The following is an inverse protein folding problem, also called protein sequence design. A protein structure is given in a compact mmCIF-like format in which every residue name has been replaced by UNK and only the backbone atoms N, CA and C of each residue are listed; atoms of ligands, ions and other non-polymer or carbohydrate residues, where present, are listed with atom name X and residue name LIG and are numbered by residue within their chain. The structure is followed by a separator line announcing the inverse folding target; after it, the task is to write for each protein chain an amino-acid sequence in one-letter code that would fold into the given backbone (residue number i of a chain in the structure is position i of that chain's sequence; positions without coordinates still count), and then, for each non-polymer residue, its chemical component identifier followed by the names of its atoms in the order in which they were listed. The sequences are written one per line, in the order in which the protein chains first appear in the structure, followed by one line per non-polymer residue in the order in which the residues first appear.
data_IF_833056737422
#
_entry.id   IF_833056737422
#
_cell.length_a   1.000
_cell.length_b   1.000
_cell.length_c   1.000
_cell.angle_alpha   90.00
_cell.angle_beta   90.00
_cell.angle_gamma   90.00
#
_symmetry.space_group_name_H-M   'P 1'
#
loop_
_entity.id
_entity.type
_entity.pdbx_description
1 polymer ?
#
# COMPACT_ATOMS: atom_id res chain seq x y z
N UNK A 1 16.53 -5.95 -14.16
CA UNK A 1 17.18 -4.92 -15.36
C UNK A 1 16.04 -4.37 -15.70
N UNK A 2 15.27 -3.17 -15.47
CA UNK A 2 14.83 -2.37 -16.66
C UNK A 2 14.76 -2.61 -17.76
N UNK A 3 14.35 -3.34 -19.04
CA UNK A 3 14.29 -3.66 -19.93
C UNK A 3 14.05 -1.84 -20.97
N UNK A 4 14.65 -1.90 -21.74
CA UNK A 4 14.86 -0.21 -22.04
C UNK A 4 13.17 0.09 -22.77
N UNK A 5 12.46 -0.86 -22.59
CA UNK A 5 10.98 -0.53 -22.91
C UNK A 5 9.95 -0.07 -21.18
N UNK A 6 10.59 -0.73 -20.17
CA UNK A 6 10.01 -0.27 -18.93
C UNK A 6 10.67 1.41 -18.59
N UNK A 7 11.77 1.59 -18.84
CA UNK A 7 11.73 3.17 -18.50
C UNK A 7 10.96 4.50 -19.13
N UNK A 8 10.86 3.59 -20.62
CA UNK A 8 9.69 4.54 -21.99
C UNK A 8 8.60 4.37 -20.98
N UNK A 9 7.90 3.38 -20.44
CA UNK A 9 6.94 3.05 -19.84
C UNK A 9 6.80 4.16 -18.86
N UNK A 10 7.86 4.33 -18.15
CA UNK A 10 8.04 4.74 -17.00
C UNK A 10 7.91 6.23 -16.93
N UNK A 11 8.42 7.10 -18.02
CA UNK A 11 8.48 8.05 -18.26
C UNK A 11 7.10 8.85 -19.32
N UNK A 12 6.06 8.04 -19.84
CA UNK A 12 5.06 8.48 -20.58
C UNK A 12 3.81 7.90 -19.59
N UNK A 13 4.43 6.91 -18.54
CA UNK A 13 2.87 6.98 -17.21
C UNK A 13 3.16 8.10 -16.38
N UNK A 14 4.97 8.49 -15.89
CA UNK A 14 4.49 9.63 -15.14
C UNK A 14 4.10 10.96 -15.48
N UNK A 15 3.99 11.65 -17.07
CA UNK A 15 3.86 12.30 -18.16
C UNK A 15 2.41 12.28 -17.82
N UNK A 16 1.72 11.12 -18.28
CA UNK A 16 0.12 10.93 -18.68
C UNK A 16 -0.55 10.99 -17.06
N UNK A 17 0.31 11.09 -15.91
CA UNK A 17 -0.63 10.77 -14.43
C UNK A 17 -0.67 12.18 -14.14
N UNK A 18 0.50 13.44 -14.60
CA UNK A 18 1.27 14.24 -14.19
C UNK A 18 0.00 15.51 -15.05
N UNK A 19 -0.28 15.16 -16.37
CA UNK A 19 -1.24 15.64 -17.13
C UNK A 19 -2.84 14.97 -16.90
N UNK A 20 -3.25 14.34 -16.53
CA UNK A 20 -4.66 13.71 -15.83
C UNK A 20 -4.29 14.48 -14.08
N UNK A 21 -3.30 14.46 -13.54
CA UNK A 21 -4.01 15.26 -12.23
C UNK A 21 -3.97 17.23 -12.39
N UNK A 22 -3.28 17.49 -13.55
CA UNK A 22 -3.34 18.37 -13.83
C UNK A 22 -4.51 19.59 -14.30
N UNK A 23 -5.18 18.33 -15.43
CA UNK A 23 -6.42 18.55 -15.59
C UNK A 23 -7.42 18.11 -14.36
N UNK A 24 -7.95 17.20 -14.01
CA UNK A 24 -8.39 17.18 -12.67
C UNK A 24 -8.09 18.08 -11.89
N UNK A 25 -7.34 19.02 -11.64
CA UNK A 25 -6.86 19.98 -10.42
C UNK A 25 -7.41 21.37 -11.16
N UNK A 26 -7.77 21.68 -12.27
CA UNK A 26 -7.80 22.64 -13.43
C UNK A 26 -9.50 22.63 -13.36
N UNK A 27 -10.18 21.78 -13.08
CA UNK A 27 -11.36 21.45 -13.15
C UNK A 27 -11.98 21.30 -11.77
N UNK A 28 -11.55 21.00 -10.96
CA UNK A 28 -12.01 20.93 -9.48
C UNK A 28 -11.80 22.55 -9.36
N UNK A 29 -10.93 23.39 -9.44
CA UNK A 29 -11.12 24.60 -9.11
C UNK A 29 -12.16 25.62 -9.72
N UNK A 30 -13.04 24.83 -11.14
CA UNK A 30 -14.03 25.46 -11.89
C UNK A 30 -15.40 25.10 -11.29
N UNK A 31 -15.44 23.51 -11.09
CA UNK A 31 -17.02 23.19 -11.01
C UNK A 31 -16.88 22.59 -9.24
N UNK A 32 -17.80 23.38 -8.99
CA UNK A 32 -18.43 23.15 -7.39
C UNK A 32 -18.32 21.59 -7.10
N UNK A 33 -18.40 20.92 -6.12
CA UNK A 33 -18.59 19.37 -5.76
C UNK A 33 -19.52 19.00 -6.21
N UNK A 34 -19.82 17.44 -6.19
CA UNK A 34 -20.67 16.83 -6.27
C UNK A 34 -21.05 16.42 -8.27
N UNK A 35 -21.98 15.92 -8.27
CA UNK A 35 -22.02 15.40 -9.83
C UNK A 35 -21.26 15.76 -11.05
N UNK A 36 -21.18 17.41 -11.03
CA UNK A 36 -20.79 18.49 -12.39
C UNK A 36 -19.39 17.98 -12.22
N UNK A 37 -18.66 18.01 -11.46
CA UNK A 37 -16.97 17.26 -10.79
C UNK A 37 -16.79 15.90 -11.08
N UNK A 38 -17.47 14.75 -10.41
CA UNK A 38 -17.50 13.50 -10.94
C UNK A 38 -17.72 13.17 -12.33
N UNK A 39 -19.00 14.05 -12.90
CA UNK A 39 -18.85 13.78 -14.21
C UNK A 39 -17.52 13.88 -15.24
N UNK A 40 -17.22 15.11 -14.99
CA UNK A 40 -15.82 16.22 -15.24
C UNK A 40 -14.41 15.28 -15.07
N UNK A 41 -14.48 14.46 -13.71
CA UNK A 41 -13.31 13.15 -13.53
C UNK A 41 -13.29 11.75 -14.74
N UNK A 42 -14.70 11.50 -15.05
CA UNK A 42 -14.94 10.36 -15.07
C UNK A 42 -13.77 9.85 -16.50
N UNK A 43 -13.19 10.67 -17.21
CA UNK A 43 -12.47 10.29 -17.92
C UNK A 43 -10.90 9.76 -17.77
N UNK A 44 -10.58 10.54 -16.65
CA UNK A 44 -9.44 10.47 -15.95
C UNK A 44 -9.61 9.01 -15.10
N UNK A 45 -10.66 8.85 -14.49
CA UNK A 45 -11.33 7.49 -13.31
C UNK A 45 -10.93 6.10 -14.27
N UNK A 46 -11.44 6.34 -15.50
CA UNK A 46 -11.37 5.07 -16.66
C UNK A 46 -10.44 5.00 -17.11
N UNK A 47 -9.27 6.15 -17.43
CA UNK A 47 -7.87 5.78 -17.81
C UNK A 47 -7.12 5.33 -16.56
N UNK A 48 -6.72 6.19 -15.47
CA UNK A 48 -5.62 5.86 -14.02
C UNK A 48 -5.67 4.32 -13.59
N UNK A 49 -6.75 3.55 -13.94
CA UNK A 49 -6.63 1.86 -13.40
C UNK A 49 -5.67 0.91 -14.98
N UNK A 50 -5.97 2.22 -16.21
CA UNK A 50 -5.38 1.15 -17.18
C UNK A 50 -3.57 1.26 -17.30
N UNK A 51 -3.53 2.38 -17.07
CA UNK A 51 -1.83 2.98 -16.89
C UNK A 51 -0.94 1.78 -16.18
N UNK A 52 -0.96 0.97 -15.58
CA UNK A 52 -0.31 0.23 -14.75
C UNK A 52 0.11 -1.10 -15.29
N UNK A 53 -1.28 -1.07 -16.37
CA UNK A 53 -0.66 -2.38 -17.50
C UNK A 53 0.35 -2.38 -18.60
N UNK A 54 0.72 -1.05 -18.61
CA UNK A 54 1.74 -0.11 -19.59
C UNK A 54 3.29 -1.04 -19.10
N UNK A 55 3.30 -1.65 -17.90
CA UNK A 55 4.55 -1.71 -17.13
C UNK A 55 4.77 -3.70 -17.88
N UNK A 56 5.59 -3.93 -18.26
CA UNK A 56 5.72 -5.37 -18.28
C UNK A 56 6.69 -6.01 -16.90
N UNK A 57 7.51 -4.97 -16.38
CA UNK A 57 7.81 -5.07 -14.62
C UNK A 57 6.97 -5.39 -13.50
N UNK A 58 6.52 -6.73 -13.04
CA UNK A 58 5.47 -6.77 -11.99
C UNK A 58 5.53 -5.83 -10.79
N UNK A 59 6.69 -5.74 -10.28
CA UNK A 59 6.96 -4.72 -9.40
C UNK A 59 6.33 -3.18 -9.76
N UNK A 60 7.05 -2.72 -10.65
CA UNK A 60 6.30 -1.96 -11.05
C UNK A 60 4.82 -1.60 -11.35
N UNK A 61 4.36 -2.53 -12.09
CA UNK A 61 2.80 -3.12 -12.54
C UNK A 61 1.68 -2.67 -11.09
N UNK A 62 2.18 -3.71 -10.39
CA UNK A 62 1.70 -3.86 -8.88
C UNK A 62 1.69 -2.61 -8.31
N UNK A 63 3.01 -2.03 -7.96
CA UNK A 63 2.96 -0.89 -7.40
C UNK A 63 2.11 0.56 -7.93
N UNK A 64 1.65 0.37 -8.93
CA UNK A 64 1.14 1.53 -10.20
C UNK A 64 0.15 0.86 -9.92
N UNK A 65 -0.70 -0.31 -10.20
CA UNK A 65 -1.91 -0.93 -9.37
C UNK A 65 -2.11 -0.16 -8.24
N UNK A 66 -1.61 -0.03 -7.37
CA UNK A 66 -2.12 -0.31 -5.95
C UNK A 66 -1.75 1.49 -5.53
N UNK A 67 -1.53 2.33 -6.24
CA UNK A 67 -1.32 3.83 -6.13
C UNK A 67 -2.11 4.20 -7.19
N UNK A 68 -2.48 4.33 -8.26
CA UNK A 68 -3.69 4.86 -9.45
C UNK A 68 -4.29 4.34 -9.05
N UNK A 69 -4.48 2.94 -9.56
CA UNK A 69 -6.12 1.99 -9.38
C UNK A 69 -6.89 2.19 -8.26
N UNK A 70 -6.03 2.39 -7.18
CA UNK A 70 -7.12 2.32 -6.06
C UNK A 70 -6.88 3.98 -5.08
N UNK A 71 -5.26 4.05 -4.85
CA UNK A 71 -5.40 5.06 -3.61
C UNK A 71 -5.46 6.77 -4.72
N UNK A 72 -5.24 6.40 -5.47
CA UNK A 72 -6.09 7.91 -6.15
C UNK A 72 -7.29 8.16 -6.71
N UNK A 73 -7.83 7.00 -7.40
CA UNK A 73 -8.90 7.05 -7.54
C UNK A 73 -10.09 7.63 -6.22
N UNK A 74 -9.81 7.12 -5.42
CA UNK A 74 -10.28 7.33 -4.20
C UNK A 74 -9.99 8.78 -3.30
N UNK A 75 -8.91 9.33 -3.51
CA UNK A 75 -8.61 10.90 -3.62
C UNK A 75 -9.17 11.55 -4.07
N UNK A 76 -9.53 10.94 -5.77
CA UNK A 76 -10.32 11.83 -6.20
C UNK A 76 -11.62 11.86 -6.68
N UNK A 77 -12.40 10.89 -5.98
CA UNK A 77 -13.69 10.53 -5.67
C UNK A 77 -14.25 11.17 -4.63
N UNK A 78 -13.47 11.74 -3.43
CA UNK A 78 -13.20 12.48 -2.30
C UNK A 78 -13.72 13.65 -2.79
N UNK A 79 -12.27 13.67 -3.72
CA UNK A 79 -12.15 15.57 -3.97
C UNK A 79 -13.41 16.25 -5.07
N UNK A 80 -13.94 14.85 -5.63
CA UNK A 80 -15.09 14.97 -6.14
C UNK A 80 -16.34 15.59 -5.74
N UNK A 81 -15.95 14.81 -4.35
CA UNK A 81 -17.16 15.02 -3.38
C UNK A 81 -16.96 16.10 -2.49
N UNK A 82 -16.23 17.35 -2.74
CA UNK A 82 -15.52 18.44 -2.18
C UNK A 82 -15.11 17.83 -0.44
N UNK A 83 -14.97 16.84 -0.47
CA UNK A 83 -14.21 15.69 0.85
C UNK A 83 -12.68 15.57 0.32
N UNK A 84 -11.70 15.07 1.31
CA UNK A 84 -10.52 14.27 1.50
C UNK A 84 -9.47 15.07 1.66
N UNK A 85 -7.91 14.49 1.58
CA UNK A 85 -7.26 15.15 1.60
C UNK A 85 -6.38 15.80 0.64
N UNK A 86 -7.06 16.10 -0.73
CA UNK A 86 -6.69 16.81 -1.79
C UNK A 86 -7.36 18.12 -1.80
N UNK A 87 -6.22 19.33 -1.75
CA UNK A 87 -6.65 20.58 -1.72
C UNK A 87 -6.15 21.65 -2.89
N UNK A 88 -7.10 22.22 -3.76
CA UNK A 88 -6.77 22.49 -5.17
C UNK A 88 -6.19 23.84 -5.14
N UNK A 89 -5.97 24.51 -4.04
CA UNK A 89 -5.26 25.35 -3.63
C UNK A 89 -3.32 25.65 -3.81
N UNK A 90 -2.98 23.95 -3.24
CA UNK A 90 -1.75 23.67 -3.91
C UNK A 90 -1.13 23.71 -5.12
N UNK A 91 0.36 24.28 -5.11
CA UNK A 91 1.27 24.11 -6.12
C UNK A 91 0.73 22.93 -7.03
N UNK A 92 1.40 22.87 -8.12
CA UNK A 92 1.08 22.16 -8.94
C UNK A 92 1.64 20.43 -8.80
N UNK A 93 3.06 20.63 -8.60
CA UNK A 93 3.75 19.29 -7.96
C UNK A 93 3.16 19.03 -6.72
N UNK A 94 2.85 19.55 -5.64
CA UNK A 94 2.07 19.00 -4.53
C UNK A 94 0.53 18.42 -4.68
N UNK A 95 0.24 18.85 -5.25
CA UNK A 95 -1.26 18.36 -5.85
C UNK A 95 -0.82 16.99 -6.32
N UNK A 96 -0.37 16.77 -7.62
CA UNK A 96 -0.17 15.63 -8.35
C UNK A 96 0.61 14.87 -7.63
N UNK A 97 1.44 15.12 -6.44
CA UNK A 97 2.04 13.95 -5.61
C UNK A 97 1.18 13.23 -4.63
N UNK A 98 0.64 14.30 -4.04
CA UNK A 98 -0.60 14.00 -3.16
C UNK A 98 -1.42 12.89 -3.76
N UNK A 99 -2.17 14.06 -5.35
CA UNK A 99 -3.08 12.72 -5.96
C UNK A 99 -2.56 11.33 -6.02
N UNK A 100 -1.05 10.73 -6.64
CA UNK A 100 -0.88 9.79 -7.13
C UNK A 100 0.16 9.38 -6.13
N UNK A 101 0.87 9.13 -5.06
CA UNK A 101 1.09 8.49 -4.41
C UNK A 101 0.51 8.55 -2.87
N UNK A 102 0.97 7.53 -2.25
CA UNK A 102 0.52 6.95 -1.09
C UNK A 102 0.96 7.84 0.45
N UNK A 103 0.88 9.21 0.05
CA UNK A 103 1.29 10.23 0.83
C UNK A 103 -0.25 10.95 1.39
N UNK A 104 -0.40 11.36 2.73
CA UNK A 104 -0.85 12.18 3.34
C UNK A 104 -0.12 13.61 4.36
N UNK A 105 0.12 14.82 3.76
CA UNK A 105 -0.03 15.44 4.75
C UNK A 105 -0.20 15.71 6.17
N UNK A 106 0.88 15.68 6.68
CA UNK A 106 0.56 15.85 8.08
C UNK A 106 -0.07 17.36 8.66
N UNK A 107 -1.09 17.25 9.46
CA UNK A 107 -2.00 18.49 9.79
C UNK A 107 -0.79 19.23 10.95
N UNK A 108 -0.83 20.90 10.50
CA UNK A 108 -0.06 21.79 11.11
C UNK A 108 0.17 21.63 12.32
N UNK A 109 -1.10 21.12 13.41
CA UNK A 109 -1.09 21.39 14.59
C UNK A 109 -0.64 20.36 15.58
N UNK A 110 0.48 19.00 14.37
CA UNK A 110 0.81 17.67 15.17
C UNK A 110 2.17 17.87 15.25
N UNK A 111 2.55 19.44 14.37
CA UNK A 111 4.01 19.05 14.32
C UNK A 111 5.07 19.86 14.93
N UNK A 112 4.77 20.65 16.13
CA UNK A 112 5.59 21.25 17.33
C UNK A 112 6.51 20.46 17.85
N UNK A 113 5.79 19.20 18.51
CA UNK A 113 6.21 18.34 19.73
C UNK A 113 6.51 16.64 19.38
N UNK A 114 6.40 16.71 17.70
CA UNK A 114 6.16 14.91 17.77
C UNK A 114 7.48 14.74 17.25
N UNK A 115 8.02 13.17 17.52
CA UNK A 115 9.53 12.90 16.64
C UNK A 115 8.81 12.57 15.06
N UNK A 116 10.05 12.68 14.53
CA UNK A 116 9.73 13.23 12.83
C UNK A 116 9.41 11.22 12.13
N UNK A 117 7.97 11.49 11.44
CA UNK A 117 7.49 10.52 11.44
C UNK A 117 8.14 9.56 10.27
N UNK A 118 8.43 8.27 9.68
CA UNK A 118 9.41 7.91 8.61
C UNK A 118 10.16 6.73 9.31
N UNK A 119 10.57 5.45 8.50
CA UNK A 119 11.51 4.83 9.12
C UNK A 119 12.80 5.52 9.26
N UNK A 120 13.36 5.79 9.81
CA UNK A 120 15.14 6.26 9.63
C UNK A 120 15.80 5.26 8.42
N UNK A 121 16.90 6.50 8.63
CA UNK A 121 17.53 5.22 6.89
C UNK A 121 18.34 4.26 7.89
N UNK A 122 18.79 4.26 8.80
CA UNK A 122 19.11 2.53 9.37
C UNK A 122 18.05 1.80 9.64
N UNK A 123 16.90 2.19 9.99
CA UNK A 123 15.79 1.26 9.89
C UNK A 123 15.57 0.60 8.39
N UNK A 124 15.38 1.62 7.33
CA UNK A 124 15.41 1.51 6.14
C UNK A 124 16.67 0.34 5.78
N UNK A 125 17.82 1.17 5.85
CA UNK A 125 18.82 -0.43 5.53
C UNK A 125 18.66 -1.90 6.36
N UNK A 126 18.28 -1.74 7.16
CA UNK A 126 18.18 -2.96 7.92
C UNK A 126 16.95 -3.78 7.24
N UNK A 127 15.96 -3.48 6.98
CA UNK A 127 14.66 -3.61 6.41
C UNK A 127 15.32 -4.37 5.11
N UNK A 128 15.95 -3.48 4.32
CA UNK A 128 16.46 -4.14 3.27
C UNK A 128 17.23 -5.14 2.91
N UNK A 129 18.48 -5.02 3.98
CA UNK A 129 18.88 -6.24 4.57
C UNK A 129 18.61 -7.57 4.70
N UNK A 130 17.04 -7.72 5.36
CA UNK A 130 16.56 -8.60 5.28
C UNK A 130 15.95 -9.12 4.56
N UNK A 131 15.37 -8.05 3.21
CA UNK A 131 14.73 -8.12 2.31
C UNK A 131 15.78 -8.92 1.34
N UNK A 132 16.92 -8.42 1.04
CA UNK A 132 18.12 -9.06 0.38
C UNK A 132 18.38 -10.41 1.00
N UNK A 133 18.43 -10.86 2.28
CA UNK A 133 18.52 -12.03 3.03
C UNK A 133 17.77 -12.94 2.11
N UNK A 134 16.18 -12.91 2.93
CA UNK A 134 15.33 -13.30 2.02
C UNK A 134 15.76 -13.71 0.68
N UNK A 135 15.80 -13.01 -0.05
CA UNK A 135 15.75 -12.76 -1.35
C UNK A 135 16.81 -13.97 -1.31
N UNK A 136 18.30 -14.25 -0.90
CA UNK A 136 18.99 -14.88 -1.49
C UNK A 136 19.19 -16.44 -0.76
N UNK A 137 17.91 -16.57 0.20
CA UNK A 137 17.48 -18.11 0.12
C UNK A 137 16.71 -18.53 -0.73
N UNK A 138 15.80 -17.61 -1.71
CA UNK A 138 14.80 -18.39 -2.82
C UNK A 138 15.47 -19.34 -3.75
N UNK A 139 16.73 -19.50 -4.13
CA UNK A 139 17.04 -20.13 -4.65
C UNK A 139 17.27 -21.90 -4.15
N UNK A 140 16.77 -21.96 -2.93
CA UNK A 140 17.11 -23.10 -1.85
C UNK A 140 15.31 -23.48 -1.35
N UNK A 141 14.28 -22.77 -2.56
CA UNK A 141 12.86 -22.78 -1.93
C UNK A 141 12.73 -24.33 -1.77
N UNK A 142 12.81 -25.41 -2.91
CA UNK A 142 12.40 -26.63 -3.09
C UNK A 142 13.52 -27.50 -1.84
N UNK A 143 13.47 -27.43 -0.98
CA UNK A 143 14.07 -27.89 0.04
C UNK A 143 13.73 -27.10 1.49
N UNK A 144 12.98 -26.38 1.39
CA UNK A 144 12.24 -25.28 2.58
C UNK A 144 10.64 -26.25 3.07
N UNK A 145 10.36 -26.24 3.99
CA UNK A 145 9.52 -26.65 4.22
C UNK A 145 8.38 -26.03 3.97
N UNK A 146 7.26 -26.34 3.51
CA UNK A 146 6.14 -24.97 3.25
C UNK A 146 5.85 -24.32 4.14
N UNK A 147 5.43 -24.09 5.31
CA UNK A 147 5.56 -23.35 6.15
C UNK A 147 5.97 -22.13 6.16
N UNK A 148 7.40 -22.97 6.24
CA UNK A 148 9.07 -21.08 6.41
C UNK A 148 8.92 -21.08 4.93
N UNK A 149 8.50 -21.60 4.04
CA UNK A 149 8.18 -20.91 2.88
C UNK A 149 7.12 -19.60 2.57
N UNK A 150 5.86 -20.29 3.23
CA UNK A 150 5.03 -19.21 3.11
C UNK A 150 4.81 -17.85 4.33
N UNK A 151 5.91 -18.62 5.24
CA UNK A 151 6.33 -17.41 6.48
C UNK A 151 7.20 -16.29 5.80
N UNK A 152 8.47 -16.57 4.57
CA UNK A 152 9.27 -16.14 3.72
C UNK A 152 8.25 -15.37 3.06
N UNK A 153 7.38 -15.69 2.34
CA UNK A 153 6.36 -14.84 1.41
C UNK A 153 5.82 -13.79 2.24
N UNK A 154 5.73 -14.18 3.03
CA UNK A 154 4.70 -12.90 4.35
C UNK A 154 5.33 -12.15 4.76
N UNK A 155 7.11 -12.15 5.10
CA UNK A 155 8.24 -11.46 5.19
C UNK A 155 8.28 -10.43 4.32
N UNK A 156 8.46 -11.22 2.98
CA UNK A 156 9.04 -10.50 1.86
C UNK A 156 8.06 -9.38 1.39
N UNK A 157 6.75 -9.76 1.50
CA UNK A 157 5.40 -8.46 1.42
C UNK A 157 5.82 -7.58 2.08
N UNK A 158 5.63 -7.73 3.77
CA UNK A 158 5.67 -6.92 4.50
C UNK A 158 7.03 -5.66 4.24
N UNK A 159 8.24 -6.19 4.13
CA UNK A 159 9.34 -5.60 4.01
C UNK A 159 9.03 -4.94 2.92
N UNK A 160 8.73 -5.49 1.34
CA UNK A 160 9.01 -4.92 0.06
C UNK A 160 8.06 -3.39 -0.02
N UNK A 161 6.39 -3.67 0.58
CA UNK A 161 5.19 -2.77 0.75
C UNK A 161 5.78 -1.51 1.53
N UNK A 162 6.75 -2.10 2.94
CA UNK A 162 7.16 -0.95 3.61
C UNK A 162 8.34 -0.06 3.19
N UNK A 163 9.28 -0.83 2.19
CA UNK A 163 10.39 0.08 1.74
C UNK A 163 9.73 0.52 0.16
N UNK A 164 9.29 0.11 -0.44
CA UNK A 164 8.40 0.75 -1.35
C UNK A 164 7.47 2.37 -0.87
N UNK A 165 6.34 2.04 0.00
CA UNK A 165 6.18 3.01 0.93
C UNK A 165 7.17 4.40 1.58
N UNK A 166 7.84 3.77 2.03
CA UNK A 166 9.02 4.51 2.87
C UNK A 166 10.37 5.88 1.43
N UNK A 167 10.12 5.15 0.40
CA UNK A 167 10.89 5.14 -1.12
C UNK A 167 10.23 6.27 -1.21
N UNK A 168 8.69 6.39 -1.54
CA UNK A 168 7.74 7.24 -2.31
C UNK A 168 7.36 8.31 -1.31
N UNK A 169 7.25 8.39 0.20
CA UNK A 169 7.07 9.34 1.39
C UNK A 169 8.77 9.63 1.39
N UNK A 170 9.93 9.19 1.05
CA UNK A 170 10.95 9.84 1.21
C UNK A 170 11.34 11.03 -0.48
N UNK A 171 10.93 10.57 -1.45
CA UNK A 171 10.88 11.50 -2.72
C UNK A 171 9.69 12.45 -2.59
N UNK A 172 8.99 12.23 -2.11
CA UNK A 172 7.70 13.51 -2.18
C UNK A 172 8.32 14.34 -0.97
N UNK A 173 8.80 13.77 0.45
CA UNK A 173 9.98 14.69 0.85
C UNK A 173 10.64 15.57 0.61
N UNK A 174 11.44 14.66 -0.46
CA UNK A 174 12.60 15.57 -1.14
C UNK A 174 12.57 16.45 -2.24
N UNK A 175 11.20 16.49 -3.33
CA UNK A 175 10.58 16.81 -3.90
C UNK A 175 9.73 18.09 -3.48
N UNK A 176 9.28 18.21 -2.42
CA UNK A 176 8.03 19.33 -2.13
C UNK A 176 7.88 19.30 -0.41
N UNK A 177 9.03 19.08 0.18
CA UNK A 177 9.35 19.69 1.72
C UNK A 177 8.43 19.25 2.13
N UNK A 178 7.19 17.88 2.27
CA UNK A 178 6.75 17.86 2.78
C UNK A 178 6.57 16.67 3.97
N UNK A 179 6.11 16.50 5.44
CA UNK A 179 6.22 15.62 6.05
C UNK A 179 5.38 14.46 6.38
N UNK A 180 5.24 13.14 6.24
CA UNK A 180 4.17 12.17 5.44
C UNK A 180 3.79 11.27 6.92
N UNK A 181 2.45 11.06 6.71
CA UNK A 181 2.16 9.99 8.20
C UNK A 181 2.75 8.47 8.34
N UNK A 182 3.44 7.66 8.64
CA UNK A 182 3.93 6.76 8.66
C UNK A 182 2.66 5.94 7.89
N UNK A 183 3.02 4.47 7.34
CA UNK A 183 2.26 4.16 6.57
C UNK A 183 2.38 2.04 7.65
N UNK A 184 3.14 2.30 8.02
CA UNK A 184 2.67 1.28 9.16
C UNK A 184 3.08 1.75 10.84
N UNK A 185 2.82 1.00 11.60
CA UNK A 185 2.94 0.81 13.10
C UNK A 185 3.25 -0.76 14.22
N UNK A 186 4.54 -0.60 13.42
CA UNK A 186 5.05 -2.50 14.17
C UNK A 186 3.66 -3.44 14.62
N UNK A 187 3.02 -3.63 13.02
CA UNK A 187 1.98 -4.59 12.67
C UNK A 187 2.25 -6.01 13.82
N UNK A 188 3.40 -6.56 14.09
CA UNK A 188 3.59 -7.67 14.63
C UNK A 188 2.97 -7.62 16.03
N UNK A 189 2.65 -6.24 16.87
CA UNK A 189 2.80 -6.32 18.38
C UNK A 189 0.90 -6.20 18.34
N UNK A 190 0.10 -6.50 17.28
CA UNK A 190 -1.60 -5.85 17.14
C UNK A 190 -1.95 -7.31 17.98
N UNK A 191 -2.66 -7.07 19.34
CA UNK A 191 -3.31 -7.58 20.09
C UNK A 191 -4.99 -8.23 19.53
N UNK A 192 -5.21 -7.62 18.43
CA UNK A 192 -6.93 -7.66 17.45
C UNK A 192 -6.78 -7.27 16.03
N UNK A 193 -7.63 -7.74 15.66
CA UNK A 193 -8.00 -7.54 14.34
C UNK A 193 -8.09 -5.79 13.89
N UNK A 194 -8.59 -5.49 14.34
CA UNK A 194 -9.14 -4.42 14.69
C UNK A 194 -7.68 -3.06 14.85
N UNK A 195 -6.89 -3.62 15.68
CA UNK A 195 -5.86 -3.13 16.00
C UNK A 195 -4.78 -2.87 14.59
N UNK A 196 -4.71 -4.57 14.02
CA UNK A 196 -3.92 -4.41 13.04
C UNK A 196 -4.30 -3.60 11.89
N UNK A 197 -5.89 -4.02 11.34
CA UNK A 197 -6.02 -3.22 9.80
C UNK A 197 -6.27 -2.06 10.49
N UNK A 198 -6.64 -1.25 11.45
CA UNK A 198 -7.48 0.11 11.60
C UNK A 198 -6.11 0.89 12.27
N UNK A 199 -5.03 0.43 12.37
CA UNK A 199 -4.12 1.62 13.91
C UNK A 199 -2.66 0.85 13.19
N UNK A 200 -1.94 -0.13 12.60
CA UNK A 200 -0.87 -0.99 12.56
C UNK A 200 -0.58 -0.74 11.13
N UNK A 201 -1.30 -1.66 9.98
CA UNK A 201 -1.05 -1.95 8.99
C UNK A 201 -1.70 -0.60 7.79
N UNK A 202 -1.04 -1.02 6.86
CA UNK A 202 -0.57 0.16 5.57
C UNK A 202 -1.70 1.42 6.04
N UNK A 203 -1.72 2.47 7.16
CA UNK A 203 -2.59 3.40 7.66
C UNK A 203 -3.37 4.43 6.43
N UNK A 204 -2.50 4.45 5.27
CA UNK A 204 -3.47 5.40 4.02
C UNK A 204 -4.45 4.98 4.05
N UNK A 205 -4.73 3.19 3.39
CA UNK A 205 -5.89 2.33 3.12
C UNK A 205 -6.93 2.70 3.93
N UNK A 206 -6.75 2.18 5.24
CA UNK A 206 -8.27 1.88 6.22
C UNK A 206 -8.90 3.46 6.65
N UNK A 207 -7.88 4.74 6.10
CA UNK A 207 -8.27 6.00 6.20
C UNK A 207 -8.68 6.66 5.23
N UNK A 208 -8.49 6.14 3.89
CA UNK A 208 -9.50 6.27 2.84
C UNK A 208 -10.46 5.58 3.14
N UNK A 209 -10.83 4.32 3.18
CA UNK A 209 -11.87 3.24 2.85
C UNK A 209 -12.91 4.07 4.22
N UNK A 210 -12.22 4.50 5.41
CA UNK A 210 -13.26 5.47 6.65
C UNK A 210 -13.99 6.24 5.87
N UNK A 211 -13.27 7.35 4.99
CA UNK A 211 -13.96 8.09 4.16
C UNK A 211 -14.73 8.03 3.19
N UNK A 212 -14.17 7.48 2.25
CA UNK A 212 -15.20 6.80 0.96
C UNK A 212 -16.33 5.31 1.33
N UNK A 213 -16.03 4.87 2.13
CA UNK A 213 -17.11 3.96 2.63
C UNK A 213 -17.73 3.64 3.64
N UNK A 214 -16.95 3.49 5.10
CA UNK A 214 -17.48 3.28 6.16
C UNK A 214 -18.41 4.72 6.80
N UNK A 215 -17.70 5.56 6.75
CA UNK A 215 -18.83 6.91 7.32
C UNK A 215 -20.13 7.09 6.18
N UNK A 216 -19.99 7.22 4.81
CA UNK A 216 -21.41 7.53 4.47
C UNK A 216 -21.92 5.85 4.11
N UNK A 217 -21.64 4.99 4.38
CA UNK A 217 -22.57 3.55 4.37
C UNK A 217 -23.15 3.55 6.33
N UNK A 218 -22.59 4.31 6.94
CA UNK A 218 -22.86 4.25 8.75
C UNK A 218 -24.02 5.22 8.48
N UNK A 219 -24.19 6.68 8.12
CA UNK A 219 -24.71 7.71 7.57
C UNK A 219 -26.04 6.96 7.32
N UNK A 220 -25.81 6.01 6.18
CA UNK A 220 -27.36 5.54 5.38
C UNK A 220 -28.17 4.37 6.41
N UNK A 221 -27.70 3.76 7.14
CA UNK A 221 -27.95 2.45 7.78
C UNK A 221 -28.40 3.60 9.50
N UNK A 222 -27.71 4.56 9.90
CA UNK A 222 -27.80 4.92 11.48
C UNK A 222 -27.25 4.77 12.02
N UNK A 223 -27.53 5.60 13.27
CA UNK A 223 -26.26 5.42 14.62
C UNK A 223 -26.26 4.24 15.23
N UNK A 224 -25.93 3.99 15.92
CA UNK A 224 -25.21 2.67 16.93
C UNK A 224 -24.41 1.44 16.98
N UNK A 225 -24.47 0.50 16.81
CA UNK A 225 -23.77 -0.83 16.63
C UNK A 225 -24.12 -1.47 15.31
N UNK A 226 -25.43 -1.31 14.82
CA UNK A 226 -25.99 -1.95 13.60
C UNK A 226 -24.71 -0.77 12.29
N UNK A 227 -24.92 0.72 12.45
CA UNK A 227 -24.30 1.38 11.47
C UNK A 227 -22.98 1.14 11.90
N UNK A 228 -22.21 0.91 12.85
CA UNK A 228 -20.72 1.10 13.12
C UNK A 228 -20.39 -0.70 11.88
N UNK A 229 -21.45 -1.50 12.80
CA UNK A 229 -20.98 -2.92 11.51
C UNK A 229 -21.03 -3.13 10.32
N UNK A 230 -21.97 -2.58 9.37
CA UNK A 230 -22.30 -2.55 8.42
C UNK A 230 -21.42 -0.91 8.25
N UNK A 231 -20.69 -0.24 8.46
CA UNK A 231 -19.42 0.85 8.26
C UNK A 231 -17.88 -0.03 8.25
N UNK A 232 -17.98 -0.78 8.78
CA UNK A 232 -16.67 -1.87 8.60
C UNK A 232 -16.98 -2.80 8.05
N UNK A 233 -18.40 -3.47 7.66
CA UNK A 233 -18.08 -4.77 6.68
C UNK A 233 -17.72 -4.37 5.25
N UNK A 234 -18.75 -3.01 5.06
CA UNK A 234 -18.47 -2.45 3.89
C UNK A 234 -17.45 -1.94 3.15
N UNK A 235 -16.46 -1.60 4.23
CA UNK A 235 -15.39 -0.98 3.99
C UNK A 235 -14.32 -2.45 3.90
N UNK A 236 -14.42 -3.65 4.71
CA UNK A 236 -13.77 -5.09 3.94
C UNK A 236 -13.99 -5.39 2.87
N UNK A 237 -14.97 -5.59 2.61
CA UNK A 237 -15.47 -6.03 1.37
C UNK A 237 -14.77 -5.07 -0.01
N UNK A 238 -15.07 -3.62 0.15
CA UNK A 238 -14.39 -2.97 -0.77
C UNK A 238 -13.24 -3.52 -1.39
N UNK A 239 -11.77 -2.97 0.67
CA UNK A 239 -10.72 -3.16 0.07
C UNK A 239 -10.51 -4.63 -0.26
N UNK A 240 -11.39 -5.79 -0.26
CA UNK A 240 -11.10 -7.07 -0.47
C UNK A 240 -11.57 -6.70 -2.16
N UNK A 241 -12.25 -6.08 -3.04
CA UNK A 241 -12.29 -6.04 -4.34
C UNK A 241 -11.04 -5.33 -4.52
N UNK A 242 -10.52 -4.22 -4.20
CA UNK A 242 -9.36 -3.89 -4.58
C UNK A 242 -8.24 -4.47 -4.58
N UNK A 243 -8.42 -5.44 -3.42
CA UNK A 243 -7.42 -6.65 -3.56
C UNK A 243 -7.16 -7.50 -4.91
N UNK A 244 -8.29 -7.61 -5.07
CA UNK A 244 -8.76 -8.72 -6.72
C UNK A 244 -8.05 -8.10 -7.56
N UNK A 245 -8.56 -6.36 -7.67
CA UNK A 245 -7.65 -5.65 -8.40
C UNK A 245 -5.96 -5.67 -8.88
N UNK A 246 -5.55 -5.71 -7.26
CA UNK A 246 -4.04 -5.78 -6.99
C UNK A 246 -3.28 -6.70 -7.24
N UNK A 247 -4.50 -8.39 -7.20
CA UNK A 247 -3.84 -9.70 -7.87
C UNK A 247 -3.98 -9.82 -9.08
N UNK A 248 -4.83 -9.18 -9.93
CA UNK A 248 -4.89 -8.93 -11.19
C UNK A 248 -3.60 -8.07 -12.15
N UNK A 249 -3.45 -7.02 -11.07
CA UNK A 249 -1.73 -6.07 -11.93
C UNK A 249 -1.42 -7.30 -11.76
N UNK A 250 -0.65 -8.14 -10.47
CA UNK A 250 -0.03 -9.24 -10.24
C UNK A 250 0.24 -10.19 -11.33
N UNK A 251 -0.83 -10.86 -11.70
CA UNK A 251 -0.65 -12.59 -11.69
C UNK A 251 -1.30 -11.92 -13.91
N UNK A 252 -2.41 -11.35 -14.11
CA UNK A 252 -2.60 -10.77 -15.15
C UNK A 252 -4.13 -11.81 -15.27
N UNK A 253 -4.29 -12.59 -14.09
CA UNK A 253 -5.42 -13.39 -14.91
C UNK A 253 -6.77 -13.21 -13.74
N UNK A 254 -8.02 -13.32 -14.10
CA UNK A 254 -9.38 -13.15 -13.99
C UNK A 254 -9.07 -12.80 -11.97
N UNK A 255 -9.91 -12.43 -11.54
CA UNK A 255 -10.40 -12.49 -10.08
C UNK A 255 -10.94 -13.94 -9.88
N UNK A 256 -10.47 -14.26 -8.52
CA UNK A 256 -10.75 -15.28 -7.80
C UNK A 256 -11.69 -15.65 -6.69
N UNK A 257 -12.19 -14.26 -6.13
CA UNK A 257 -12.92 -14.13 -4.96
C UNK A 257 -12.31 -14.31 -3.55
N UNK A 258 -11.27 -15.05 -3.70
CA UNK A 258 -10.24 -15.56 -2.90
C UNK A 258 -9.55 -14.37 -1.90
N UNK A 259 -9.21 -13.19 -2.50
CA UNK A 259 -8.70 -12.06 -1.73
C UNK A 259 -10.34 -11.81 -1.42
N UNK A 260 -11.58 -11.55 -1.73
CA UNK A 260 -12.34 -10.94 -1.14
C UNK A 260 -13.14 -11.49 -0.11
N UNK A 261 -12.37 -12.76 -0.17
CA UNK A 261 -13.48 -14.03 0.81
C UNK A 261 -12.56 -13.67 2.06
N UNK A 262 -11.07 -13.48 1.62
CA UNK A 262 -9.93 -13.35 2.89
C UNK A 262 -10.65 -11.74 3.69
N UNK A 263 -10.85 -10.76 3.18
CA UNK A 263 -11.12 -9.21 3.97
C UNK A 263 -12.41 -9.08 4.30
N UNK A 264 -13.95 -10.19 3.47
CA UNK A 264 -15.11 -9.96 4.08
C UNK A 264 -14.51 -10.65 5.41
N UNK A 265 -14.20 -12.27 5.29
CA UNK A 265 -13.85 -12.55 6.78
C UNK A 265 -13.70 -12.25 7.86
N UNK A 266 -12.43 -10.91 7.70
CA UNK A 266 -11.50 -10.66 8.60
C UNK A 266 -12.33 -9.06 9.29
N UNK A 267 -13.28 -8.66 7.98
CA UNK A 267 -14.19 -7.40 8.64
C UNK A 267 -15.26 -8.36 9.53
N UNK A 268 -15.73 -9.09 9.17
CA UNK A 268 -16.73 -10.33 10.41
C UNK A 268 -16.00 -10.25 11.69
N UNK A 269 -14.89 -10.78 11.61
CA UNK A 269 -14.26 -11.58 12.66
C UNK A 269 -13.83 -9.99 13.55
N UNK A 270 -13.48 -8.95 12.57
CA UNK A 270 -13.58 -7.13 13.60
C UNK A 270 -14.89 -6.65 14.12
N UNK A 271 -15.83 -7.01 14.02
CA UNK A 271 -17.26 -6.69 14.13
C UNK A 271 -17.63 -7.63 14.81
N UNK A 272 -17.40 -8.83 15.21
CA UNK A 272 -17.45 -9.58 16.20
C UNK A 272 -16.23 -9.60 17.81
N UNK A 273 -15.17 -9.00 17.38
CA UNK A 273 -14.57 -8.42 18.16
C UNK A 273 -14.75 -7.54 18.69
N UNK A 274 -15.25 -6.41 18.06
CA UNK A 274 -15.79 -5.36 18.68
C UNK A 274 -17.13 -5.57 19.62
N UNK A 275 -17.64 -6.79 19.18
CA UNK A 275 -18.93 -6.73 19.93
C UNK A 275 -18.78 -7.64 21.30
N UNK A 276 -17.59 -8.63 21.33
CA UNK A 276 -17.51 -9.35 22.26
C UNK A 276 -16.84 -8.27 23.61
N UNK A 277 -15.75 -7.32 22.54
CA UNK A 277 -15.41 -6.06 23.62
C UNK A 277 -15.85 -4.88 24.25
N UNK A 278 -17.37 -5.29 23.99
CA UNK A 278 -18.56 -4.41 23.97
C UNK A 278 -19.30 -5.00 25.50
N UNK A 279 -19.35 -6.50 25.91
CA UNK A 279 -19.63 -7.60 26.83
C UNK A 279 -18.86 -7.58 27.41
N UNK A 280 -19.51 -7.03 29.03
CA UNK A 280 -18.06 -7.30 29.84
C UNK A 280 -18.15 -8.71 30.48
N UNK A 281 -18.65 -9.65 30.10
CA UNK A 281 -18.60 -11.28 30.49
C UNK A 281 -17.85 -11.67 29.76
N UNK A 282 -17.17 -11.28 28.85
CA UNK A 282 -15.62 -11.77 28.03
C UNK A 282 -14.33 -11.93 28.77
N UNK A 283 -13.95 -12.70 29.27
CA UNK A 283 -12.19 -12.74 29.38
C UNK A 283 -11.45 -12.14 28.39
N UNK A 284 -11.23 -11.31 28.54
CA UNK A 284 -10.07 -10.88 27.75
C UNK A 284 -8.50 -11.36 27.52
N UNK A 285 -7.89 -12.31 26.67
CA UNK A 285 -6.65 -13.03 26.87
C UNK A 285 -5.72 -11.79 27.14
N UNK A 286 -4.34 -12.46 28.20
CA UNK A 286 -3.42 -11.59 28.15
C UNK A 286 -2.81 -11.55 26.68
N UNK A 287 -1.63 -10.20 26.67
CA UNK A 287 -1.85 -9.20 25.41
C UNK A 287 -0.98 -10.01 24.78
N UNK A 288 0.11 -11.02 24.96
CA UNK A 288 0.80 -11.35 24.53
C UNK A 288 0.13 -12.78 23.90
N UNK A 289 -0.83 -13.54 24.56
CA UNK A 289 -1.51 -14.35 23.82
C UNK A 289 -2.25 -14.30 22.70
N UNK A 290 -3.27 -12.74 23.00
CA UNK A 290 -4.19 -11.98 21.83
C UNK A 290 -3.27 -11.73 20.47
N UNK A 291 -1.58 -11.48 20.70
CA UNK A 291 -1.47 -11.31 19.80
C UNK A 291 -0.43 -12.27 18.78
N UNK A 292 -0.40 -13.35 19.80
CA UNK A 292 0.04 -14.69 18.98
C UNK A 292 -1.06 -14.99 18.23
N UNK A 293 -2.41 -15.33 18.72
CA UNK A 293 -3.74 -15.62 18.14
C UNK A 293 -4.17 -14.67 17.04
N UNK A 294 -3.69 -13.32 17.10
CA UNK A 294 -4.38 -12.53 16.15
C UNK A 294 -3.41 -12.66 14.51
N UNK A 295 -2.09 -13.01 15.21
CA UNK A 295 -1.01 -12.59 13.72
C UNK A 295 -1.52 -14.47 13.26
N UNK A 296 -1.35 -15.67 14.14
CA UNK A 296 -1.57 -17.23 13.69
C UNK A 296 -2.59 -16.46 12.85
N UNK A 297 -3.90 -16.11 13.14
CA UNK A 297 -4.76 -15.95 12.66
C UNK A 297 -4.66 -15.18 10.57
N UNK A 298 -4.24 -14.24 10.96
CA UNK A 298 -3.63 -13.34 10.16
C UNK A 298 -3.19 -14.25 8.78
N UNK A 299 -1.80 -15.14 9.65
CA UNK A 299 -1.21 -15.89 9.00
C UNK A 299 -1.88 -17.23 8.08
N UNK A 300 -2.50 -17.81 8.93
CA UNK A 300 -3.77 -18.85 8.53
C UNK A 300 -4.27 -18.42 7.55
N UNK A 301 -5.47 -17.21 7.81
CA UNK A 301 -5.84 -16.87 6.13
C UNK A 301 -5.50 -16.48 5.12
N UNK A 302 -3.99 -15.99 5.61
CA UNK A 302 -3.22 -15.04 4.66
C UNK A 302 -2.64 -16.30 3.49
N UNK A 303 -2.26 -17.63 3.94
CA UNK A 303 -1.45 -18.50 3.46
C UNK A 303 -3.12 -19.53 2.39
N UNK A 304 -4.11 -19.28 2.87
CA UNK A 304 -5.02 -20.04 2.65
C UNK A 304 -6.31 -19.41 1.00
N UNK A 305 -5.80 -17.70 1.33
CA UNK A 305 -6.32 -17.11 0.60
C UNK A 305 -5.93 -16.15 -0.15
N UNK A 306 -4.74 -15.92 0.01
CA UNK A 306 -4.14 -14.43 -0.57
C UNK A 306 -3.15 -15.07 -1.18
N UNK A 307 -2.32 -16.10 -0.56
CA UNK A 307 -0.83 -16.84 -1.80
C UNK A 307 -1.48 -17.68 -2.31
N UNK A 308 -2.14 -18.79 -2.66
CA UNK A 308 -3.02 -19.38 -3.86
C UNK A 308 -3.10 -18.63 -5.03
N UNK A 309 -3.68 -17.73 -5.40
CA UNK A 309 -3.70 -16.70 -6.43
C UNK A 309 -2.60 -16.57 -6.88
N UNK A 310 -1.82 -16.53 -6.03
CA UNK A 310 -0.20 -15.96 -6.76
C UNK A 310 0.72 -17.52 -7.33
N UNK A 311 0.67 -18.41 -6.23
CA UNK A 311 1.41 -19.27 -6.76
C UNK A 311 0.86 -20.48 -7.83
N UNK A 312 -0.08 -20.24 -8.13
CA UNK A 312 -1.22 -21.41 -8.55
C UNK A 312 -0.72 -20.64 -10.28
N UNK A 313 -0.49 -19.68 -10.26
CA UNK A 313 -0.46 -18.89 -11.48
C UNK A 313 1.44 -18.52 -11.91
N UNK A 314 2.13 -19.50 -11.36
CA UNK A 314 3.56 -19.08 -11.01
C UNK A 314 4.27 -17.80 -10.51
N UNK A 315 3.59 -16.60 -10.66
CA UNK A 315 3.54 -15.51 -10.46
C UNK A 315 4.65 -15.09 -9.20
N UNK A 316 4.41 -15.92 -7.70
CA UNK A 316 5.94 -15.90 -7.03
C UNK A 316 7.08 -16.10 -7.86
N UNK A 317 7.33 -16.81 -8.53
CA UNK A 317 8.72 -16.78 -9.71
C UNK A 317 8.97 -15.40 -10.46
N UNK A 318 8.10 -15.16 -10.81
CA UNK A 318 8.39 -13.86 -10.97
C UNK A 318 9.22 -12.96 -10.32
N UNK A 319 8.05 -12.47 -9.16
CA UNK A 319 8.21 -11.56 -7.84
C UNK A 319 9.58 -11.99 -7.12
N UNK A 320 9.84 -13.17 -7.49
CA UNK A 320 11.59 -13.45 -6.79
C UNK A 320 12.66 -13.28 -7.74
N UNK A 321 12.40 -13.65 -8.68
CA UNK A 321 13.43 -13.27 -9.83
C UNK A 321 13.72 -11.68 -10.30
N UNK A 322 12.68 -11.19 -10.15
CA UNK A 322 12.60 -9.20 -10.28
C UNK A 322 13.66 -8.97 -8.79
N UNK A 323 13.09 -9.81 -7.40
CA UNK A 323 13.78 -9.16 -6.66
C UNK A 323 15.43 -9.85 -6.20
N UNK A 324 15.58 -10.66 -7.27
CA UNK A 324 16.84 -10.90 -7.45
C UNK A 324 17.69 -10.21 -8.04
N UNK A 325 17.12 -9.76 -9.06
CA UNK A 325 17.66 -8.97 -10.01
C UNK A 325 17.66 -7.63 -9.27
N UNK A 326 16.75 -7.09 -8.55
CA UNK A 326 17.05 -5.63 -8.03
C UNK A 326 18.23 -5.96 -6.71
N UNK A 327 18.37 -6.95 -6.13
CA UNK A 327 19.57 -7.09 -4.86
C UNK A 327 20.66 -7.00 -6.16
N UNK A 328 20.62 -7.81 -6.50
CA UNK A 328 22.40 -7.81 -7.47
C UNK A 328 22.65 -6.42 -8.23
N UNK A 329 21.58 -5.72 -8.98
CA UNK A 329 22.03 -4.14 -9.20
C UNK A 329 22.19 -3.31 -7.76
N UNK A 330 21.54 -3.51 -6.93
CA UNK A 330 22.21 -2.27 -5.98
C UNK A 330 23.55 -2.89 -5.84
N UNK A 331 24.06 -4.20 -5.18
CA UNK A 331 25.13 -4.87 -5.10
C UNK A 331 26.51 -3.93 -5.75
N UNK A 332 25.68 -4.21 -6.94
CA UNK A 332 26.76 -3.72 -8.28
C UNK A 332 27.18 -2.44 -8.10
N UNK A 333 25.74 -1.74 -8.65
CA UNK A 333 26.17 -0.15 -7.90
C UNK A 333 27.09 0.38 -6.81
N UNK A 334 26.72 -0.44 -5.92
CA UNK A 334 27.56 -0.60 -4.65
C UNK A 334 29.38 -0.57 -4.91
N UNK A 335 29.16 -1.73 -5.12
CA UNK A 335 30.73 -2.37 -5.35
C UNK A 335 31.36 -1.13 -6.65
N UNK A 336 30.58 -0.97 -7.45
CA UNK A 336 31.11 0.40 -8.33
C UNK A 336 31.38 1.65 -7.90
N UNK A 337 30.48 2.32 -6.87
CA UNK A 337 30.63 3.31 -6.25
C UNK A 337 32.02 3.28 -5.17
N UNK A 338 32.19 2.01 -4.80
CA UNK A 338 33.38 1.65 -3.44
C UNK A 338 34.51 1.82 -4.35
N UNK A 339 34.44 1.42 -6.09
CA UNK A 339 35.89 0.99 -6.58
C UNK A 339 36.03 2.31 -6.77
N UNK A 340 35.19 3.49 -7.18
CA UNK A 340 35.18 4.66 -7.94
C UNK A 340 35.85 5.31 -6.90
N UNK A 341 35.41 5.84 -5.66
CA UNK A 341 35.99 6.41 -4.28
C UNK A 341 37.12 5.67 -4.07
N UNK A 342 37.76 4.44 -3.84
CA UNK A 342 39.00 4.15 -3.82
C UNK A 342 40.37 4.94 -5.13
N UNK A 343 39.61 4.69 -6.04
CA UNK A 343 40.52 4.73 -7.46
C UNK A 343 40.63 6.86 -7.12
N UNK A 344 40.09 7.46 -6.64
CA UNK A 344 39.62 8.79 -6.67
C UNK A 344 40.58 9.02 -5.42
N UNK A 345 40.98 8.37 -4.27
CA UNK A 345 41.42 8.09 -2.95
C UNK A 345 43.10 7.53 -3.18
N UNK A 346 43.16 7.22 -4.25
CA UNK A 346 44.86 6.40 -4.55
C UNK A 346 45.66 7.07 -5.69
N UNK A 347 44.72 7.87 -6.51
CA UNK A 347 45.38 8.67 -7.69
C UNK A 347 46.36 10.00 -7.70
N UNK A 348 46.38 10.61 -6.13
CA UNK A 348 46.86 11.45 -6.12
C UNK A 348 48.05 11.57 -5.43
N UNK A 349 49.29 10.46 -5.84
CA UNK A 349 50.89 10.09 -5.17
C UNK A 349 51.83 9.95 -6.39
#
# INVERSE_FOLDING_TARGET
MMAGGDLRSLLAVVAAVAAAMSYVRFVARRLRPGLPRLAAFVPVLAVLPVIPLAFRALHLRVTSGFFLGWLAEFKLLLLASGHGPLDTSLPLPAFVAIASLPVRRRAQRDSENAPRPGLGLVTSAVMAALLATIVSVYPHKERMNEYVLLMLYSLHVYLALELVLAFAAAAARAVMGMDLEPQFDRPYLSASLREFWGRRWNLSVPALLRQCVSRPVRARVGGGVAGVAAGVLAAFLVSGIMHEAVIYYATLRPPTGEPTAFFALHGACAVAEGWFAAHKGWPRPPRAVATALTLAFILATGFWLIVPPITRTGTDRVVIAESEAMVAFVRDAGSWAAASVRSALTGHS
#
